data_IF_060784914220
#
_entry.id   IF_060784914220
#
_cell.length_a   1.000
_cell.length_b   1.000
_cell.length_c   1.000
_cell.angle_alpha   90.00
_cell.angle_beta   90.00
_cell.angle_gamma   90.00
#
_symmetry.space_group_name_H-M   'P 1'
#
loop_
_entity.id
_entity.type
_entity.pdbx_description
1 polymer ?
#
# COMPACT_ATOMS: atom_id res chain seq x y z
N UNK A 1 7.19 -35.36 23.77
CA UNK A 1 7.86 -34.66 22.81
C UNK A 1 8.28 -33.66 23.37
N UNK A 2 9.71 -33.09 23.33
CA UNK A 2 10.63 -31.43 23.12
C UNK A 2 10.23 -30.77 22.31
N UNK A 3 9.44 -30.80 21.02
CA UNK A 3 9.05 -29.98 20.04
C UNK A 3 8.08 -29.29 20.24
N UNK A 4 8.10 -27.87 20.37
CA UNK A 4 6.82 -27.29 20.70
C UNK A 4 5.68 -27.21 19.20
N UNK A 5 4.57 -27.39 19.52
CA UNK A 5 3.77 -27.06 18.13
C UNK A 5 4.11 -25.74 18.30
N UNK A 6 3.72 -25.22 16.91
CA UNK A 6 3.69 -23.90 16.39
C UNK A 6 1.85 -23.20 16.73
N UNK A 7 2.29 -22.13 17.70
CA UNK A 7 0.91 -21.58 18.04
C UNK A 7 0.64 -20.71 17.11
N UNK A 8 -0.63 -20.82 16.05
CA UNK A 8 -1.21 -19.65 15.26
C UNK A 8 -2.41 -18.73 15.99
N UNK A 9 -1.73 -17.08 16.34
CA UNK A 9 -2.56 -16.21 17.12
C UNK A 9 -3.66 -16.28 16.32
N UNK A 10 -4.86 -15.80 17.10
CA UNK A 10 -6.27 -16.34 16.93
C UNK A 10 -6.66 -14.58 17.06
N UNK A 11 -7.43 -14.04 15.75
CA UNK A 11 -7.57 -12.97 15.81
C UNK A 11 -7.03 -11.78 14.99
N UNK A 12 -7.68 -10.49 14.97
CA UNK A 12 -6.92 -9.21 13.95
C UNK A 12 -5.42 -8.87 14.37
N UNK A 13 -4.58 -8.71 12.94
CA UNK A 13 -3.21 -8.51 13.69
C UNK A 13 -3.58 -7.22 14.34
N UNK A 14 -2.59 -6.95 16.05
CA UNK A 14 -2.37 -6.01 16.58
C UNK A 14 -1.56 -4.60 16.05
N UNK A 15 -2.21 -3.69 15.97
CA UNK A 15 -1.33 -2.23 15.98
C UNK A 15 -0.59 -1.91 15.59
N UNK A 16 0.07 -2.13 17.32
CA UNK A 16 1.49 -2.32 17.65
C UNK A 16 2.48 -2.83 16.36
N UNK A 17 2.02 -4.29 15.89
CA UNK A 17 2.76 -4.91 14.54
C UNK A 17 3.06 -3.98 13.63
N UNK A 18 1.86 -3.35 12.68
CA UNK A 18 2.22 -1.91 12.11
C UNK A 18 3.02 -0.73 12.30
N UNK A 19 2.49 -0.58 13.76
CA UNK A 19 3.77 0.43 13.65
C UNK A 19 5.05 0.28 13.93
N UNK A 20 5.48 -0.93 14.28
CA UNK A 20 6.68 -2.01 14.76
C UNK A 20 7.68 -1.86 12.97
N UNK A 21 6.79 -1.94 12.23
CA UNK A 21 7.47 -2.15 10.92
C UNK A 21 7.28 -0.38 10.47
N UNK A 22 6.43 0.03 10.83
CA UNK A 22 7.07 1.56 9.75
C UNK A 22 8.16 2.36 10.92
N UNK A 23 7.96 1.95 12.16
CA UNK A 23 9.58 2.42 12.80
C UNK A 23 10.41 1.83 12.04
N UNK A 24 10.94 0.64 11.99
CA UNK A 24 11.64 -0.04 11.14
C UNK A 24 12.14 0.50 10.10
N UNK A 25 11.16 0.59 9.16
CA UNK A 25 11.24 1.47 8.21
C UNK A 25 11.83 2.94 8.10
N UNK A 26 11.54 3.62 8.94
CA UNK A 26 12.12 4.68 9.54
C UNK A 26 10.73 5.89 8.87
N UNK A 27 10.44 6.58 10.53
CA UNK A 27 9.72 7.85 10.16
C UNK A 27 9.66 8.42 9.04
N UNK A 28 10.97 9.45 9.10
CA UNK A 28 10.86 10.22 7.74
C UNK A 28 10.91 9.63 6.62
N UNK A 29 11.63 8.45 6.10
CA UNK A 29 11.22 8.10 4.67
C UNK A 29 9.86 7.62 4.28
N UNK A 30 9.50 7.29 5.87
CA UNK A 30 7.46 6.41 4.98
C UNK A 30 6.94 8.08 5.42
N UNK A 31 6.93 9.34 5.96
CA UNK A 31 6.74 10.43 5.63
C UNK A 31 7.16 11.31 4.61
N UNK A 32 7.94 11.02 4.06
CA UNK A 32 8.53 11.50 2.48
C UNK A 32 7.65 10.97 1.69
N UNK A 33 7.53 9.38 1.54
CA UNK A 33 6.94 8.50 0.90
C UNK A 33 5.04 9.44 0.54
N UNK A 34 4.60 9.66 2.24
CA UNK A 34 3.20 9.98 1.86
C UNK A 34 3.27 11.47 1.16
N UNK A 35 4.27 11.82 1.87
CA UNK A 35 4.41 13.17 0.79
C UNK A 35 4.15 13.70 -0.47
N UNK A 36 5.05 12.60 -0.65
CA UNK A 36 5.61 12.76 -2.95
C UNK A 36 4.13 12.10 -3.09
N UNK A 37 3.50 10.77 -2.45
CA UNK A 37 2.63 10.51 -3.09
C UNK A 37 1.39 11.67 -2.99
N UNK A 38 0.60 12.35 -2.19
CA UNK A 38 0.06 13.71 -1.77
C UNK A 38 0.20 14.43 -2.87
N UNK A 39 1.51 14.62 -3.04
CA UNK A 39 2.03 16.16 -3.90
C UNK A 39 1.25 15.33 -5.63
N UNK A 40 1.47 13.99 -6.06
CA UNK A 40 0.99 13.62 -7.22
C UNK A 40 0.02 13.69 -7.29
N UNK A 41 -0.97 13.33 -6.82
CA UNK A 41 -2.21 12.68 -6.34
C UNK A 41 -2.73 14.57 -6.47
N UNK A 42 -2.34 15.31 -5.56
CA UNK A 42 -2.61 16.62 -5.52
C UNK A 42 -2.28 17.33 -6.62
N UNK A 43 -1.49 16.81 -7.63
CA UNK A 43 -1.39 17.38 -9.25
C UNK A 43 -2.36 17.07 -10.07
N UNK A 44 -2.43 15.88 -10.45
CA UNK A 44 -3.42 15.09 -10.31
C UNK A 44 -4.70 15.78 -10.42
N UNK A 45 -5.54 15.85 -9.17
CA UNK A 45 -6.42 16.81 -9.07
C UNK A 45 -6.54 18.04 -9.64
N UNK A 46 -5.86 18.90 -9.33
CA UNK A 46 -5.51 19.91 -10.18
C UNK A 46 -5.53 20.14 -11.44
N UNK A 47 -4.70 19.63 -11.95
CA UNK A 47 -4.95 19.20 -13.52
C UNK A 47 -6.48 18.29 -14.20
N UNK A 48 -7.09 17.94 -13.30
CA UNK A 48 -8.85 17.55 -13.80
C UNK A 48 -9.49 19.05 -13.55
N UNK A 49 -8.97 19.86 -12.62
CA UNK A 49 -9.89 20.95 -12.52
C UNK A 49 -9.41 22.23 -13.40
N UNK A 50 -7.95 21.91 -14.21
CA UNK A 50 -7.42 22.57 -15.04
C UNK A 50 -8.11 22.72 -16.36
N UNK A 51 -8.00 21.21 -16.95
CA UNK A 51 -9.11 20.53 -17.96
C UNK A 51 -10.63 20.83 -17.79
N UNK A 52 -11.00 21.07 -16.62
CA UNK A 52 -12.10 21.53 -16.97
C UNK A 52 -12.52 23.21 -17.39
N UNK A 53 -11.78 23.84 -16.27
CA UNK A 53 -11.40 25.02 -17.07
C UNK A 53 -11.32 25.65 -18.55
N UNK A 54 -9.87 25.05 -18.43
CA UNK A 54 -9.87 24.80 -20.10
C UNK A 54 -11.13 24.39 -21.19
N UNK A 55 -11.50 23.61 -20.48
CA UNK A 55 -12.88 22.79 -21.71
C UNK A 55 -14.26 23.96 -21.94
N UNK A 56 -14.23 24.87 -20.78
CA UNK A 56 -15.32 25.48 -20.74
C UNK A 56 -14.98 27.07 -20.68
N UNK A 57 -13.91 27.63 -21.13
CA UNK A 57 -13.40 28.84 -21.59
C UNK A 57 -14.16 29.35 -22.82
N UNK A 58 -14.86 30.22 -23.12
CA UNK A 58 -15.72 30.34 -24.41
C UNK A 58 -14.75 30.90 -25.29
N UNK A 59 -13.43 31.71 -24.30
CA UNK A 59 -12.48 32.28 -25.37
C UNK A 59 -11.28 31.62 -26.23
N UNK A 60 -11.25 30.22 -25.88
CA UNK A 60 -10.63 29.14 -26.51
C UNK A 60 -11.00 28.71 -28.28
N UNK A 61 -12.20 29.41 -27.98
CA UNK A 61 -12.75 28.81 -29.98
C UNK A 61 -13.72 29.98 -29.81
N UNK A 62 -13.33 30.96 -31.08
CA UNK A 62 -14.21 31.92 -31.58
C UNK A 62 -14.61 31.38 -33.17
N UNK A 63 -15.95 31.08 -33.62
CA UNK A 63 -16.76 31.16 -34.39
C UNK A 63 -16.08 29.23 -34.74
N UNK A 64 -16.23 28.50 -34.16
CA UNK A 64 -15.20 27.07 -34.16
C UNK A 64 -13.83 26.94 -34.23
N UNK A 65 -13.13 28.21 -34.60
CA UNK A 65 -11.27 27.83 -34.83
C UNK A 65 -10.95 28.50 -33.87
N UNK A 66 -10.21 27.35 -33.08
CA UNK A 66 -9.21 27.84 -32.29
C UNK A 66 -8.23 28.35 -32.14
N UNK A 67 -8.41 29.33 -30.62
CA UNK A 67 -7.27 30.40 -30.63
C UNK A 67 -5.41 30.09 -30.37
N UNK A 68 -4.92 29.64 -31.44
CA UNK A 68 -3.38 28.56 -30.81
C UNK A 68 -2.77 29.38 -30.23
N UNK A 69 -3.12 30.95 -29.43
CA UNK A 69 -2.09 31.21 -28.18
C UNK A 69 -2.83 30.74 -26.92
N UNK A 70 -3.98 30.82 -26.63
CA UNK A 70 -4.45 30.35 -25.60
C UNK A 70 -4.43 28.72 -25.67
N UNK A 71 -4.91 27.95 -26.51
CA UNK A 71 -5.04 26.84 -26.71
C UNK A 71 -3.38 26.41 -25.82
N UNK A 72 -2.17 26.75 -26.88
CA UNK A 72 -0.80 26.99 -26.32
C UNK A 72 -0.52 26.74 -24.59
N UNK A 73 -0.83 28.02 -24.12
CA UNK A 73 -0.94 28.30 -22.70
C UNK A 73 -1.86 27.26 -21.69
N UNK A 74 -3.11 26.83 -21.90
CA UNK A 74 -3.45 25.82 -21.38
C UNK A 74 -2.66 24.63 -21.74
N UNK A 75 -2.34 24.03 -22.52
CA UNK A 75 -1.23 23.04 -22.91
C UNK A 75 0.01 22.96 -22.23
N UNK A 76 0.60 24.27 -22.20
CA UNK A 76 1.99 24.39 -21.68
C UNK A 76 1.72 23.90 -20.20
N UNK A 77 0.51 24.53 -19.48
CA UNK A 77 0.55 24.31 -17.91
C UNK A 77 0.24 23.13 -17.94
N UNK A 78 -0.77 22.82 -18.74
CA UNK A 78 -1.25 20.96 -18.73
C UNK A 78 -0.07 20.08 -18.46
N UNK A 79 1.06 20.33 -19.59
CA UNK A 79 2.12 19.34 -19.63
C UNK A 79 3.28 19.95 -18.38
N UNK A 80 3.19 20.80 -17.66
CA UNK A 80 3.97 20.93 -16.24
C UNK A 80 3.42 19.88 -15.24
N UNK A 81 2.02 20.41 -15.23
CA UNK A 81 1.55 19.66 -14.07
C UNK A 81 1.59 18.14 -14.59
N UNK A 82 1.71 17.63 -15.41
CA UNK A 82 1.54 16.31 -15.84
C UNK A 82 2.61 16.07 -15.49
N UNK A 83 4.34 16.52 -16.14
CA UNK A 83 5.78 16.06 -15.60
C UNK A 83 5.49 16.53 -14.21
N UNK A 84 5.20 16.99 -13.56
CA UNK A 84 5.03 17.28 -11.79
C UNK A 84 5.01 16.40 -11.12
N UNK A 85 3.61 16.02 -11.56
CA UNK A 85 2.96 14.36 -10.86
C UNK A 85 3.45 13.15 -11.24
N UNK A 86 4.01 12.62 -12.55
CA UNK A 86 4.93 12.31 -12.84
C UNK A 86 6.29 11.79 -11.51
N UNK A 87 7.04 13.05 -11.73
CA UNK A 87 8.19 13.34 -10.79
C UNK A 87 8.07 12.98 -9.19
N UNK A 88 6.63 13.20 -9.02
CA UNK A 88 6.32 13.11 -7.64
C UNK A 88 5.98 11.41 -7.05
N UNK A 89 5.27 10.86 -8.70
CA UNK A 89 5.18 9.54 -8.03
C UNK A 89 6.30 8.90 -7.80
N UNK A 90 7.29 9.08 -9.15
CA UNK A 90 8.63 8.87 -9.16
C UNK A 90 9.34 8.86 -7.71
N UNK A 91 9.47 9.62 -7.67
CA UNK A 91 9.94 10.58 -5.78
C UNK A 91 9.01 9.57 -4.73
N UNK A 92 7.83 9.35 -4.60
CA UNK A 92 7.66 8.41 -3.83
C UNK A 92 8.09 6.99 -4.15
N UNK A 93 7.77 6.11 -5.27
CA UNK A 93 8.63 5.22 -5.37
C UNK A 93 9.74 4.42 -4.97
N UNK A 94 10.51 5.73 -5.23
CA UNK A 94 12.30 5.87 -4.88
C UNK A 94 12.15 5.60 -2.92
N UNK A 95 11.16 6.51 -2.75
CA UNK A 95 11.33 6.57 -1.13
C UNK A 95 11.05 5.91 -0.77
N UNK A 96 9.85 4.75 -1.52
CA UNK A 96 9.28 3.20 -1.02
C UNK A 96 10.31 2.61 -0.84
N UNK A 97 10.79 1.91 -1.90
CA UNK A 97 11.87 1.17 -2.11
C UNK A 97 13.40 1.43 -1.13
N UNK A 98 13.58 2.55 -0.84
CA UNK A 98 14.60 2.94 0.57
C UNK A 98 14.15 2.48 1.36
N UNK A 99 12.71 3.11 1.85
CA UNK A 99 11.91 2.77 3.05
C UNK A 99 12.10 1.01 3.82
N UNK A 100 11.54 0.66 2.61
CA UNK A 100 11.72 -1.08 2.55
C UNK A 100 13.17 -1.78 2.44
N UNK A 101 13.62 -1.37 2.01
CA UNK A 101 15.22 -2.06 2.35
C UNK A 101 15.83 -1.70 3.57
N UNK A 102 15.58 -0.32 4.13
CA UNK A 102 16.22 -0.17 5.64
C UNK A 102 15.52 -0.82 6.36
N UNK A 103 13.93 -0.70 6.36
CA UNK A 103 13.17 -2.01 7.30
C UNK A 103 13.41 -2.96 7.55
N UNK A 104 13.36 -4.02 6.14
CA UNK A 104 14.05 -5.08 5.84
C UNK A 104 14.88 -5.19 6.55
N UNK A 105 16.35 -5.03 6.34
CA UNK A 105 18.14 -4.87 6.99
C UNK A 105 17.56 -5.25 8.42
N UNK A 106 16.91 -3.94 8.93
CA UNK A 106 16.75 -4.23 10.84
C UNK A 106 15.99 -4.81 10.71
N UNK A 107 15.07 -5.37 10.71
CA UNK A 107 14.15 -6.56 11.19
C UNK A 107 15.04 -7.97 10.92
N UNK A 108 15.61 -8.45 9.50
CA UNK A 108 16.72 -9.44 9.47
C UNK A 108 18.17 -9.56 10.42
N UNK A 109 18.45 -7.99 11.12
CA UNK A 109 19.53 -7.89 11.63
C UNK A 109 19.11 -7.98 13.06
N UNK A 110 18.34 -7.31 13.39
CA UNK A 110 17.39 -7.84 14.50
C UNK A 110 16.87 -8.90 15.08
N UNK A 111 16.85 -9.85 14.05
CA UNK A 111 16.16 -10.90 14.44
C UNK A 111 17.70 -12.49 14.00
N UNK A 112 18.56 -12.11 13.39
CA UNK A 112 20.05 -12.53 13.59
C UNK A 112 20.25 -12.49 14.57
N UNK A 113 20.50 -11.61 15.05
CA UNK A 113 21.07 -10.52 16.47
C UNK A 113 20.19 -11.42 17.52
N UNK A 114 19.38 -11.63 17.56
CA UNK A 114 18.58 -12.62 19.05
C UNK A 114 18.57 -13.91 18.86
N UNK A 115 18.41 -14.99 17.52
CA UNK A 115 18.86 -15.93 17.65
C UNK A 115 20.31 -16.46 17.79
N UNK A 116 20.99 -15.48 17.75
CA UNK A 116 22.33 -16.01 17.66
C UNK A 116 23.19 -15.80 19.34
N UNK A 117 22.51 -14.87 20.03
CA UNK A 117 22.09 -14.63 21.77
C UNK A 117 21.34 -15.73 22.09
N UNK A 118 20.39 -16.69 21.78
CA UNK A 118 19.59 -17.47 22.48
C UNK A 118 20.26 -18.95 22.76
N UNK A 119 19.67 -19.19 23.79
CA UNK A 119 20.36 -20.60 24.88
C UNK A 119 19.86 -21.49 24.17
N UNK A 120 20.88 -22.58 24.49
CA UNK A 120 20.70 -23.67 23.47
C UNK A 120 19.39 -25.04 23.74
N UNK A 121 18.55 -24.13 24.69
CA UNK A 121 17.19 -24.74 25.46
C UNK A 121 16.55 -24.72 24.08
N UNK A 122 16.69 -23.20 23.71
CA UNK A 122 16.11 -22.62 22.53
C UNK A 122 15.97 -23.35 21.31
N UNK A 123 17.05 -23.74 20.63
CA UNK A 123 17.63 -24.43 19.62
C UNK A 123 17.13 -26.46 19.87
N UNK A 124 17.35 -26.69 20.82
CA UNK A 124 16.36 -27.74 21.89
C UNK A 124 15.02 -28.12 21.28
N UNK A 125 14.01 -27.01 21.51
CA UNK A 125 12.71 -26.90 21.55
C UNK A 125 12.46 -26.65 19.98
N UNK A 126 12.90 -25.83 19.55
CA UNK A 126 12.78 -25.05 18.10
C UNK A 126 13.52 -25.93 17.20
N UNK A 127 12.61 -26.32 16.14
CA UNK A 127 12.67 -27.11 14.89
C UNK A 127 13.64 -25.87 14.17
N UNK A 128 14.73 -27.12 13.50
CA UNK A 128 15.99 -26.14 12.64
C UNK A 128 14.61 -25.63 11.35
N UNK A 129 13.82 -26.23 10.71
CA UNK A 129 13.60 -26.42 9.68
C UNK A 129 12.18 -24.62 9.53
N UNK A 130 11.89 -24.37 11.24
CA UNK A 130 10.88 -23.25 11.61
C UNK A 130 12.31 -21.97 11.75
N UNK A 131 13.06 -22.50 11.78
CA UNK A 131 14.39 -20.94 11.86
C UNK A 131 14.38 -20.81 10.51
N UNK A 132 14.47 -22.03 9.75
CA UNK A 132 14.80 -21.59 7.79
C UNK A 132 13.93 -20.96 7.54
N UNK A 133 12.48 -21.32 7.67
CA UNK A 133 11.73 -20.60 7.26
C UNK A 133 11.19 -19.13 7.16
N UNK A 134 11.52 -19.11 8.62
CA UNK A 134 11.87 -17.62 9.49
C UNK A 134 12.76 -16.57 8.56
N UNK A 135 14.01 -17.21 8.04
CA UNK A 135 14.56 -16.29 7.63
C UNK A 135 14.73 -16.09 5.72
N UNK A 136 14.08 -17.31 5.61
CA UNK A 136 13.53 -17.87 3.73
C UNK A 136 12.53 -16.91 3.57
N UNK A 137 11.00 -17.59 3.58
CA UNK A 137 9.58 -17.61 3.05
C UNK A 137 9.30 -16.07 3.86
N UNK A 138 9.44 -16.22 5.31
CA UNK A 138 8.87 -15.10 5.59
C UNK A 138 9.58 -14.05 5.39
N UNK A 139 10.89 -14.01 5.56
CA UNK A 139 11.72 -12.68 4.88
C UNK A 139 11.44 -12.34 3.98
N UNK A 140 11.31 -12.97 2.66
CA UNK A 140 10.78 -13.18 1.75
C UNK A 140 9.39 -11.91 1.17
N UNK A 141 8.30 -12.18 2.02
CA UNK A 141 7.15 -11.89 2.05
C UNK A 141 7.54 -10.12 3.05
N UNK A 142 8.49 -9.49 3.25
CA UNK A 142 8.70 -9.08 4.36
C UNK A 142 9.12 -7.77 3.29
N UNK A 143 10.19 -8.45 2.50
CA UNK A 143 11.33 -8.00 1.61
C UNK A 143 10.13 -7.54 0.31
N UNK A 144 9.50 -8.44 -0.42
CA UNK A 144 8.58 -8.11 -1.75
C UNK A 144 7.00 -8.20 -1.42
N UNK A 145 6.46 -8.33 -1.01
CA UNK A 145 4.69 -8.52 -0.46
C UNK A 145 4.76 -7.08 -0.16
N UNK A 146 5.14 -7.56 1.27
CA UNK A 146 4.13 -6.38 2.03
C UNK A 146 4.47 -5.21 1.91
N UNK A 147 5.83 -4.55 1.53
CA UNK A 147 6.44 -2.85 1.05
C UNK A 147 4.92 -2.71 -0.40
N UNK A 148 5.29 -3.59 -1.45
CA UNK A 148 4.34 -3.70 -2.19
C UNK A 148 2.93 -3.50 -1.97
N UNK A 149 2.35 -4.24 -1.38
CA UNK A 149 0.82 -4.50 -1.33
C UNK A 149 0.50 -2.96 -0.23
N UNK A 150 1.21 -2.95 0.72
CA UNK A 150 1.27 -1.62 1.63
C UNK A 150 0.93 0.06 0.80
N UNK A 151 1.82 0.39 -0.01
CA UNK A 151 2.31 1.15 -1.10
C UNK A 151 0.44 0.63 -2.23
N UNK A 152 0.10 -0.20 -2.88
CA UNK A 152 -0.51 0.12 -3.69
C UNK A 152 -2.17 -0.12 -3.04
N UNK A 153 -2.00 -0.02 -1.39
CA UNK A 153 -3.48 -0.09 -0.60
C UNK A 153 -3.19 1.51 -0.09
N UNK A 154 -2.19 2.58 -0.12
CA UNK A 154 -1.97 3.58 0.17
C UNK A 154 -2.22 4.62 -0.95
N UNK A 155 -1.66 4.17 -2.28
CA UNK A 155 -2.41 5.09 -3.76
C UNK A 155 -3.70 4.93 -3.51
N UNK A 156 -3.86 3.10 -3.74
CA UNK A 156 -5.39 3.08 -3.95
C UNK A 156 -6.85 4.52 -3.03
N UNK A 157 -6.17 3.93 -1.47
CA UNK A 157 -6.88 5.21 -0.80
C UNK A 157 -6.59 6.50 -1.14
N UNK A 158 -5.65 6.96 -1.46
CA UNK A 158 -5.55 8.03 -1.86
C UNK A 158 -6.05 8.75 -3.10
N UNK A 159 -6.14 7.77 -4.34
CA UNK A 159 -6.94 8.07 -5.40
C UNK A 159 -8.01 7.98 -4.93
N UNK A 160 -8.85 7.20 -4.40
CA UNK A 160 -10.46 7.34 -4.14
C UNK A 160 -10.60 8.91 -3.92
N UNK A 161 -9.70 9.09 -2.45
CA UNK A 161 -10.08 10.33 -1.61
C UNK A 161 -10.23 11.43 -2.81
N UNK A 162 -8.87 11.60 -3.93
CA UNK A 162 -8.97 12.69 -4.82
C UNK A 162 -10.18 12.51 -5.61
N UNK A 163 -10.52 11.22 -6.07
CA UNK A 163 -11.44 11.12 -6.94
C UNK A 163 -12.96 11.60 -6.18
N UNK A 164 -12.89 11.24 -5.44
CA UNK A 164 -14.43 11.93 -4.71
C UNK A 164 -14.05 13.32 -4.15
N UNK A 165 -13.04 14.09 -3.90
CA UNK A 165 -12.94 15.52 -4.25
C UNK A 165 -13.45 15.88 -5.37
N UNK A 166 -13.33 15.41 -6.16
CA UNK A 166 -12.98 15.96 -7.81
C UNK A 166 -14.54 15.75 -8.52
N UNK A 167 -15.44 14.91 -8.06
CA UNK A 167 -16.43 14.63 -7.97
C UNK A 167 -17.51 15.47 -7.70
N UNK A 168 -17.26 15.54 -5.87
CA UNK A 168 -18.14 16.03 -4.56
C UNK A 168 -18.44 17.60 -5.40
N UNK A 169 -17.14 17.95 -6.16
CA UNK A 169 -16.82 19.69 -6.60
C UNK A 169 -17.45 19.87 -8.02
N UNK A 170 -17.58 18.92 -8.68
CA UNK A 170 -18.04 18.93 -10.20
C UNK A 170 -19.94 18.64 -9.71
N UNK A 171 -20.20 17.97 -9.08
CA UNK A 171 -21.44 17.74 -8.73
C UNK A 171 -22.05 17.73 -7.67
N UNK A 172 -22.27 18.36 -6.71
CA UNK A 172 -22.64 18.32 -4.79
C UNK A 172 -23.84 17.37 -4.40
N UNK A 173 -24.89 16.72 -5.78
CA UNK A 173 -25.57 16.24 -5.50
C UNK A 173 -25.63 14.60 -5.06
N UNK A 174 -24.13 14.47 -6.01
CA UNK A 174 -23.82 13.15 -5.95
C UNK A 174 -23.11 12.47 -4.09
N UNK A 175 -23.08 13.40 -3.01
CA UNK A 175 -22.75 13.38 -2.32
C UNK A 175 -24.18 12.56 -1.45
N UNK A 176 -25.00 12.86 -1.78
CA UNK A 176 -26.52 11.52 -1.66
C UNK A 176 -26.03 10.12 -1.67
N UNK A 177 -25.77 10.25 -3.09
CA UNK A 177 -25.42 8.74 -3.28
C UNK A 177 -24.72 8.20 -2.66
N UNK A 178 -23.40 8.62 -2.65
CA UNK A 178 -21.78 8.31 -1.98
C UNK A 178 -22.23 7.64 -0.58
N UNK A 179 -23.32 8.04 0.08
CA UNK A 179 -23.50 7.53 1.46
C UNK A 179 -24.02 5.94 1.13
N UNK A 180 -25.05 6.00 0.74
CA UNK A 180 -25.61 4.15 0.67
C UNK A 180 -24.59 3.28 -0.20
N UNK A 181 -23.99 4.53 -0.96
CA UNK A 181 -23.03 3.10 -1.10
C UNK A 181 -21.40 2.66 -0.50
N UNK A 182 -21.22 3.60 0.57
CA UNK A 182 -19.82 3.62 1.64
C UNK A 182 -20.80 2.81 2.83
N UNK A 183 -22.10 2.74 3.00
CA UNK A 183 -22.69 1.54 3.82
C UNK A 183 -22.43 0.40 3.24
N UNK A 184 -22.98 0.18 1.96
CA UNK A 184 -23.06 -1.10 1.30
C UNK A 184 -21.64 -1.79 1.30
N UNK A 185 -20.37 -1.04 0.81
CA UNK A 185 -18.99 -1.42 0.55
C UNK A 185 -18.81 -1.33 2.22
N UNK A 186 -19.15 -1.13 3.01
CA UNK A 186 -18.42 -0.92 4.09
C UNK A 186 -19.30 -2.77 5.35
N UNK A 187 -20.12 -2.82 4.71
CA UNK A 187 -20.94 -4.29 4.89
C UNK A 187 -20.19 -5.30 4.30
N UNK A 188 -20.22 -5.26 3.32
CA UNK A 188 -18.98 -6.18 2.35
C UNK A 188 -17.64 -6.60 2.50
N UNK A 189 -17.23 -5.24 2.47
CA UNK A 189 -15.57 -5.24 3.06
C UNK A 189 -15.86 -6.15 4.50
N UNK A 190 -16.56 -5.88 5.42
CA UNK A 190 -16.49 -6.50 7.00
C UNK A 190 -16.82 -8.04 6.74
N UNK A 191 -17.94 -8.51 5.43
CA UNK A 191 -17.86 -10.57 5.43
C UNK A 191 -16.72 -10.93 4.86
N UNK A 192 -16.31 -9.95 3.72
CA UNK A 192 -14.99 -10.24 2.67
C UNK A 192 -13.54 -10.65 3.38
N UNK A 193 -13.26 -9.68 4.38
CA UNK A 193 -12.07 -9.36 5.18
C UNK A 193 -12.68 -10.68 6.26
N UNK A 194 -13.35 -10.95 6.95
CA UNK A 194 -13.23 -12.11 7.95
C UNK A 194 -13.18 -13.53 7.26
N UNK A 195 -13.87 -13.64 5.93
CA UNK A 195 -14.11 -15.01 5.13
C UNK A 195 -12.67 -15.37 4.71
N UNK A 196 -11.74 -14.48 3.92
CA UNK A 196 -10.70 -14.19 3.31
C UNK A 196 -9.88 -14.81 4.42
N UNK A 197 -9.82 -13.95 5.53
CA UNK A 197 -9.16 -14.12 6.70
C UNK A 197 -9.17 -15.81 7.06
N UNK A 198 -10.29 -16.31 7.34
CA UNK A 198 -10.56 -17.68 7.55
C UNK A 198 -10.10 -18.49 6.57
N UNK A 199 -10.16 -18.39 5.40
CA UNK A 199 -10.10 -18.80 4.07
C UNK A 199 -8.15 -18.95 4.15
N UNK A 200 -7.70 -18.28 4.40
CA UNK A 200 -6.08 -18.28 4.58
C UNK A 200 -5.93 -19.25 5.45
N UNK A 201 -6.20 -19.05 6.38
CA UNK A 201 -5.87 -19.39 7.80
C UNK A 201 -6.26 -21.13 7.07
N UNK A 202 -7.17 -21.65 6.83
CA UNK A 202 -7.39 -23.14 5.80
C UNK A 202 -6.74 -23.56 5.35
N UNK A 203 -6.08 -22.77 4.73
CA UNK A 203 -5.01 -22.84 3.24
C UNK A 203 -3.93 -23.38 3.90
N UNK A 204 -3.40 -22.51 4.85
CA UNK A 204 -1.93 -22.50 5.55
C UNK A 204 -2.19 -24.04 6.12
N UNK A 205 -2.90 -24.22 6.96
CA UNK A 205 -3.41 -25.33 7.72
C UNK A 205 -3.54 -26.73 6.84
N UNK A 206 -4.09 -26.62 5.86
CA UNK A 206 -4.23 -27.98 4.72
C UNK A 206 -3.35 -28.09 3.61
N UNK A 207 -2.23 -27.30 3.99
CA UNK A 207 -0.77 -27.60 3.72
C UNK A 207 0.17 -28.28 4.10
N UNK A 208 -0.18 -28.05 5.35
CA UNK A 208 0.86 -28.71 6.50
C UNK A 208 1.13 -30.37 6.38
N UNK A 209 0.06 -31.18 5.99
CA UNK A 209 0.05 -32.38 6.17
C UNK A 209 0.49 -33.47 4.79
N UNK A 210 0.67 -32.33 3.52
CA UNK A 210 0.74 -32.58 2.43
C UNK A 210 2.33 -32.97 2.41
N UNK A 211 3.07 -31.63 3.10
CA UNK A 211 4.59 -31.65 2.72
C UNK A 211 5.17 -32.46 4.39
N UNK A 212 4.39 -32.98 4.90
CA UNK A 212 4.83 -33.85 5.63
C UNK A 212 5.01 -35.53 5.07
N UNK A 213 3.87 -35.56 4.20
CA UNK A 213 3.25 -36.78 3.10
C UNK A 213 4.56 -36.84 2.48
N UNK A 214 5.07 -36.39 2.06
CA UNK A 214 6.13 -35.94 0.91
C UNK A 214 7.45 -35.94 1.55
N UNK A 215 7.62 -35.91 2.56
CA UNK A 215 8.96 -36.09 3.77
C UNK A 215 9.27 -37.34 4.21
N UNK A 216 7.65 -38.22 4.72
CA UNK A 216 7.89 -39.43 4.96
C UNK A 216 8.40 -40.66 3.62
#
# INVERSE_FOLDING_TARGET
KLIQEESSETGGVKLAVYIHFIKSAGIPMVLSVLLFQLLSQGLTVVSSFWLTDWTSDPSTSVDGVQVVERRNYYLEIYALLGVGQVVGAVLSSFSLTFSSVMACRRLHLSMLTRVIRAPMSFFDTTPTGRLVNRFSKDMDVIDNILPMTAYNAMIGFITVLGTLLVITKSTPIFLAVIVPIALIYYFVQKIYVTTSRQLRRIEAVSRSPIYSHFSE
#
